data_IF_602804978383
#
_entry.id   IF_602804978383
#
_cell.length_a   1.000
_cell.length_b   1.000
_cell.length_c   1.000
_cell.angle_alpha   90.00
_cell.angle_beta   90.00
_cell.angle_gamma   90.00
#
_symmetry.space_group_name_H-M   'P 1'
#
loop_
_entity.id
_entity.type
_entity.pdbx_description
1 polymer ?
#
# COMPACT_ATOMS: atom_id res chain seq x y z
N UNK A 1 9.97 3.84 -19.73
CA UNK A 1 10.12 3.16 -18.37
C UNK A 1 9.63 1.38 -18.84
N UNK A 2 10.77 0.39 -18.57
CA UNK A 2 10.24 -0.52 -19.19
C UNK A 2 9.98 -1.40 -17.72
N UNK A 3 8.72 -1.93 -18.05
CA UNK A 3 8.18 -2.78 -16.93
C UNK A 3 8.91 -4.38 -16.92
N UNK A 4 10.11 -4.35 -17.52
CA UNK A 4 11.14 -5.65 -17.62
C UNK A 4 12.37 -5.55 -16.34
N UNK A 5 12.21 -3.82 -16.31
CA UNK A 5 13.12 -4.16 -15.14
C UNK A 5 12.23 -4.26 -13.37
N UNK A 6 11.36 -3.77 -13.49
CA UNK A 6 10.03 -3.71 -12.35
C UNK A 6 9.77 -4.89 -12.14
N UNK A 7 9.55 -5.77 -13.52
CA UNK A 7 9.55 -7.61 -12.99
C UNK A 7 10.66 -8.14 -12.59
N UNK A 8 11.88 -7.60 -12.77
CA UNK A 8 13.53 -8.24 -12.24
C UNK A 8 13.52 -8.12 -10.97
N UNK A 9 13.20 -7.04 -10.59
CA UNK A 9 13.52 -6.54 -9.06
C UNK A 9 12.22 -7.00 -8.12
N UNK A 10 10.99 -6.78 -8.80
CA UNK A 10 10.55 -7.75 -7.94
C UNK A 10 10.41 -9.33 -8.11
N UNK A 11 11.12 -9.76 -8.83
CA UNK A 11 11.75 -11.28 -8.73
C UNK A 11 12.35 -11.90 -7.95
N UNK A 12 13.68 -10.91 -8.02
CA UNK A 12 14.57 -11.13 -7.54
C UNK A 12 14.33 -10.83 -5.97
N UNK A 13 13.70 -9.83 -5.25
CA UNK A 13 13.50 -9.03 -3.67
C UNK A 13 12.42 -10.08 -3.18
N UNK A 14 11.51 -10.48 -4.06
CA UNK A 14 10.69 -11.52 -3.53
C UNK A 14 10.81 -12.71 -2.84
N UNK A 15 12.17 -13.62 -3.16
CA UNK A 15 12.54 -14.74 -2.60
C UNK A 15 12.56 -14.54 -0.73
N UNK A 16 13.82 -13.05 -0.67
CA UNK A 16 14.17 -12.25 0.83
C UNK A 16 12.90 -12.36 1.04
N UNK A 17 11.97 -11.25 0.70
CA UNK A 17 11.07 -11.05 1.21
C UNK A 17 10.07 -11.74 1.99
N UNK A 18 9.97 -13.07 0.88
CA UNK A 18 9.17 -14.23 1.37
C UNK A 18 9.74 -15.08 2.51
N UNK A 19 10.88 -14.90 2.96
CA UNK A 19 11.70 -16.10 3.73
C UNK A 19 11.95 -15.32 4.96
N UNK A 20 12.09 -13.79 5.00
CA UNK A 20 12.35 -12.88 5.84
C UNK A 20 10.74 -12.57 6.55
N UNK A 21 9.82 -12.72 5.87
CA UNK A 21 8.53 -12.07 6.39
C UNK A 21 7.16 -13.09 6.60
N UNK A 22 6.37 -12.55 7.38
CA UNK A 22 5.01 -13.57 7.96
C UNK A 22 3.93 -12.10 7.77
N UNK A 23 3.53 -12.27 6.33
CA UNK A 23 2.57 -11.37 6.59
C UNK A 23 0.92 -11.70 5.89
N UNK A 24 0.24 -10.87 6.98
CA UNK A 24 -0.92 -11.21 7.08
C UNK A 24 -1.89 -10.52 6.13
N UNK A 25 -2.49 -10.98 4.95
CA UNK A 25 -2.76 -10.22 3.61
C UNK A 25 -4.67 -10.67 3.92
N UNK A 26 -5.28 -9.01 3.49
CA UNK A 26 -6.60 -9.72 3.73
C UNK A 26 -7.06 -8.51 2.15
N UNK A 27 -8.17 -9.59 1.59
CA UNK A 27 -8.68 -8.98 0.39
C UNK A 27 -8.01 -8.64 -0.86
N UNK A 28 -7.00 -9.75 -0.93
CA UNK A 28 -5.73 -9.51 -2.06
C UNK A 28 -6.34 -9.62 -3.48
N UNK A 29 -7.29 -10.70 -3.99
CA UNK A 29 -8.52 -10.61 -4.77
C UNK A 29 -8.70 -9.76 -5.28
N UNK A 30 -9.33 -8.39 -4.74
CA UNK A 30 -10.10 -7.44 -4.63
C UNK A 30 -8.53 -6.07 -6.00
N UNK A 31 -7.50 -6.27 -5.85
CA UNK A 31 -6.30 -5.91 -6.66
C UNK A 31 -6.55 -6.92 -8.15
N UNK A 32 -6.98 -7.61 -8.44
CA UNK A 32 -7.26 -8.48 -9.84
C UNK A 32 -8.39 -7.93 -10.58
N UNK A 33 -8.90 -7.04 -9.58
CA UNK A 33 -10.24 -6.27 -11.25
C UNK A 33 -9.50 -5.53 -12.70
N UNK A 34 -10.36 -6.11 -13.63
CA UNK A 34 -9.94 -5.47 -14.74
C UNK A 34 -9.80 -3.58 -15.10
N UNK A 35 -9.43 -3.42 -15.86
CA UNK A 35 -8.89 -1.38 -15.82
C UNK A 35 -7.90 -1.42 -15.12
N UNK A 36 -8.11 -0.08 -15.41
CA UNK A 36 -7.65 1.17 -14.28
C UNK A 36 -8.55 1.24 -12.75
N UNK A 37 -7.32 1.67 -11.77
CA UNK A 37 -7.58 2.21 -10.75
C UNK A 37 -6.35 2.53 -9.71
N UNK A 38 -7.13 3.92 -8.46
CA UNK A 38 -6.32 4.11 -7.81
C UNK A 38 -5.92 3.32 -6.65
N UNK A 39 -5.02 2.68 -6.06
CA UNK A 39 -4.60 2.55 -4.76
C UNK A 39 -4.11 3.08 -4.13
N UNK A 40 -5.13 3.64 -3.00
CA UNK A 40 -4.80 4.65 -2.34
C UNK A 40 -4.59 3.74 -0.50
N UNK A 41 -3.03 3.39 -0.41
CA UNK A 41 -2.88 3.28 0.81
C UNK A 41 -2.41 4.21 1.73
N UNK A 42 -2.77 3.50 3.19
CA UNK A 42 -2.04 4.56 4.10
C UNK A 42 -0.31 5.09 4.17
N UNK A 43 0.23 5.66 5.04
CA UNK A 43 1.51 5.68 4.53
C UNK A 43 2.24 5.87 5.96
N UNK A 44 2.88 4.97 6.87
CA UNK A 44 3.70 4.95 8.00
C UNK A 44 5.47 4.43 7.61
N UNK A 45 5.66 3.92 6.42
CA UNK A 45 6.71 3.90 6.02
C UNK A 45 7.05 3.78 5.11
N UNK A 46 8.98 3.85 4.42
CA UNK A 46 9.33 3.83 3.33
C UNK A 46 8.78 2.22 2.60
N UNK A 47 9.06 1.36 3.54
CA UNK A 47 8.82 -0.24 3.43
C UNK A 47 7.27 -0.40 2.67
N UNK A 48 6.64 0.14 3.17
CA UNK A 48 5.01 0.22 2.44
C UNK A 48 5.72 -0.13 1.01
N UNK A 49 5.71 0.68 0.35
CA UNK A 49 6.44 0.40 -1.47
C UNK A 49 6.81 -0.87 -1.81
N UNK A 50 7.99 -1.73 -1.19
CA UNK A 50 8.47 -3.01 -1.55
C UNK A 50 7.26 -3.72 -1.05
N UNK A 51 6.50 -3.27 -0.04
CA UNK A 51 5.74 -4.40 0.74
C UNK A 51 4.50 -4.71 -0.16
N UNK A 52 3.96 -3.24 -0.90
CA UNK A 52 3.13 -3.66 -1.84
C UNK A 52 3.45 -4.21 -3.21
N UNK A 53 4.71 -3.80 -3.44
CA UNK A 53 4.89 -4.51 -5.18
C UNK A 53 5.20 -5.98 -4.70
N UNK A 54 5.26 -6.55 -3.24
CA UNK A 54 5.28 -8.20 -3.39
C UNK A 54 3.96 -8.46 -3.35
N UNK A 55 2.98 -7.63 -2.58
CA UNK A 55 1.55 -8.33 -2.50
C UNK A 55 0.67 -7.97 -3.35
N UNK A 56 0.92 -7.05 -4.53
CA UNK A 56 -0.22 -6.55 -5.65
C UNK A 56 0.37 -8.32 -6.41
N UNK A 57 -0.88 -8.34 -7.18
CA UNK A 57 -0.81 -9.21 -8.80
C UNK A 57 -0.71 -8.22 -9.67
N UNK A 58 -0.46 -7.48 -9.47
CA UNK A 58 -0.49 -6.60 -10.84
C UNK A 58 0.76 -5.25 -10.42
N UNK A 59 0.99 -5.06 -11.81
CA UNK A 59 2.30 -3.81 -11.73
C UNK A 59 1.93 -2.92 -11.32
N UNK A 60 2.43 -1.77 -10.42
CA UNK A 60 1.90 -0.92 -10.24
C UNK A 60 2.72 0.54 -10.10
N UNK A 61 2.35 1.48 -10.54
CA UNK A 61 2.96 3.26 -10.91
C UNK A 61 2.86 3.79 -9.86
N UNK A 62 4.10 4.05 -8.72
CA UNK A 62 4.09 4.91 -7.78
C UNK A 62 4.47 6.61 -8.27
N UNK A 63 3.54 7.14 -6.99
CA UNK A 63 3.43 8.68 -7.12
C UNK A 63 4.83 8.92 -6.11
N UNK A 64 5.72 9.31 -6.07
CA UNK A 64 6.97 10.15 -5.51
C UNK A 64 6.97 11.31 -5.36
N UNK A 65 7.90 12.04 -4.49
CA UNK A 65 8.58 13.25 -4.54
C UNK A 65 9.33 13.95 -5.24
N UNK A 66 9.32 14.77 -5.78
CA UNK A 66 10.54 15.44 -6.26
C UNK A 66 12.12 15.63 -5.73
N UNK A 67 12.11 15.47 -4.29
CA UNK A 67 13.42 15.34 -3.76
C UNK A 67 13.63 14.24 -3.59
N UNK A 68 13.62 13.11 -3.83
CA UNK A 68 13.99 11.80 -3.47
C UNK A 68 14.61 11.68 -5.03
N UNK A 69 14.41 12.38 -6.04
CA UNK A 69 15.30 12.95 -7.71
C UNK A 69 16.41 13.36 -7.62
N UNK A 70 16.79 13.68 -6.57
CA UNK A 70 18.38 14.99 -6.55
C UNK A 70 19.22 13.81 -6.90
N UNK A 71 19.24 12.41 -6.47
CA UNK A 71 20.49 11.85 -6.62
C UNK A 71 20.15 10.88 -7.78
N UNK A 72 21.04 11.24 -8.61
CA UNK A 72 21.11 10.77 -10.39
C UNK A 72 20.47 8.82 -10.22
N UNK A 73 21.33 8.77 -9.61
CA UNK A 73 21.11 7.22 -9.31
C UNK A 73 19.72 6.17 -8.96
N UNK A 74 19.27 7.43 -7.57
CA UNK A 74 18.07 7.23 -7.51
C UNK A 74 17.07 7.35 -8.13
N UNK A 75 17.51 8.54 -8.89
CA UNK A 75 16.21 8.78 -10.27
C UNK A 75 15.64 8.04 -10.94
N UNK A 76 17.43 7.34 -11.45
CA UNK A 76 17.26 6.27 -12.42
C UNK A 76 16.76 4.69 -11.82
N UNK A 77 17.20 4.49 -10.83
CA UNK A 77 16.31 3.64 -10.15
C UNK A 77 14.94 3.57 -9.97
N UNK A 78 14.08 4.80 -9.68
CA UNK A 78 12.90 4.79 -9.13
C UNK A 78 11.98 4.61 -10.65
N UNK A 79 12.70 5.70 -11.48
CA UNK A 79 11.93 5.71 -13.09
C UNK A 79 12.71 4.14 -13.25
N UNK A 80 12.57 3.40 -13.28
CA UNK A 80 13.10 1.89 -13.80
C UNK A 80 11.92 1.14 -13.22
N UNK A 81 11.63 1.33 -11.94
CA UNK A 81 10.37 0.56 -11.12
C UNK A 81 9.08 1.21 -11.03
N UNK A 82 9.02 2.31 -12.02
CA UNK A 82 7.61 2.44 -12.79
C UNK A 82 7.53 3.54 -10.98
N UNK A 83 8.19 4.48 -10.82
CA UNK A 83 8.33 5.53 -9.89
C UNK A 83 8.30 7.02 -10.40
N UNK A 84 7.63 7.46 -10.40
CA UNK A 84 7.72 9.19 -10.91
C UNK A 84 7.26 10.12 -9.89
N UNK A 85 7.88 11.65 -10.49
CA UNK A 85 8.25 12.66 -9.60
C UNK A 85 6.59 12.80 -9.61
N UNK A 86 6.14 13.71 -8.38
CA UNK A 86 5.27 14.86 -7.95
C UNK A 86 6.37 15.84 -7.52
N UNK A 87 6.13 17.12 -7.85
CA UNK A 87 6.32 18.49 -7.76
C UNK A 87 5.21 18.65 -6.93
N UNK A 88 5.28 19.51 -5.46
CA UNK A 88 4.42 19.48 -4.02
C UNK A 88 3.96 21.02 -4.95
N UNK A 89 4.97 21.39 -5.25
CA UNK A 89 5.05 22.77 -5.11
C UNK A 89 4.60 23.68 -5.82
N UNK A 90 4.19 23.28 -6.86
CA UNK A 90 3.65 23.28 -7.91
C UNK A 90 2.19 22.42 -8.00
N UNK A 91 0.98 22.93 -8.10
CA UNK A 91 -0.32 22.29 -8.22
C UNK A 91 -0.31 21.65 -9.58
N UNK A 92 0.37 20.52 -10.44
CA UNK A 92 0.82 20.80 -11.51
C UNK A 92 -0.05 19.88 -12.75
N UNK A 93 0.11 20.39 -13.18
CA UNK A 93 -0.82 19.72 -14.80
C UNK A 93 0.50 18.24 -15.46
N UNK A 94 1.46 18.86 -15.37
CA UNK A 94 2.60 17.69 -15.93
C UNK A 94 2.52 15.99 -14.88
N UNK A 95 2.15 16.14 -13.72
CA UNK A 95 2.15 14.70 -12.78
C UNK A 95 0.96 14.93 -13.14
N UNK A 96 -0.17 15.70 -12.81
CA UNK A 96 -1.42 14.94 -13.33
C UNK A 96 -1.92 14.62 -14.60
N UNK A 97 -1.23 15.14 -15.45
CA UNK A 97 -1.10 14.49 -17.12
C UNK A 97 -0.62 13.37 -17.07
N UNK A 98 0.56 12.93 -16.75
CA UNK A 98 0.84 11.50 -16.54
C UNK A 98 0.12 10.73 -15.44
N UNK A 99 -0.22 11.09 -14.53
CA UNK A 99 -0.91 9.92 -13.98
C UNK A 99 -2.62 9.28 -14.81
N UNK A 100 -2.70 10.73 -15.08
CA UNK A 100 -3.64 10.48 -16.32
C UNK A 100 -3.85 9.66 -17.00
N UNK A 101 -2.78 9.57 -18.18
CA UNK A 101 -2.15 8.92 -18.90
C UNK A 101 -1.90 7.51 -18.44
N UNK A 102 -1.27 7.21 -17.43
CA UNK A 102 -1.34 6.23 -16.41
C UNK A 102 -2.71 5.18 -16.76
N UNK A 103 -3.49 5.91 -16.27
CA UNK A 103 -4.67 5.27 -15.41
C UNK A 103 -5.88 4.77 -17.08
N UNK A 104 -5.41 5.62 -17.93
CA UNK A 104 -6.09 5.65 -19.58
C UNK A 104 -5.38 4.45 -20.27
N UNK A 105 -4.47 3.93 -19.48
CA UNK A 105 -3.46 2.98 -20.27
C UNK A 105 -3.85 1.53 -19.29
N UNK A 106 -4.40 1.58 -18.64
CA UNK A 106 -4.94 0.66 -17.83
C UNK A 106 -4.56 -0.19 -16.72
N UNK A 107 -3.46 1.29 -16.04
CA UNK A 107 -2.68 0.42 -14.74
C UNK A 107 -3.61 0.65 -13.64
N UNK A 108 -2.01 0.54 -12.69
CA UNK A 108 -2.93 0.37 -11.56
C UNK A 108 -1.66 1.78 -10.79
N UNK A 109 -2.18 2.98 -10.28
CA UNK A 109 -1.84 3.41 -10.00
C UNK A 109 -1.43 4.21 -8.27
N UNK A 110 -0.49 3.65 -7.27
CA UNK A 110 -0.74 4.20 -6.27
C UNK A 110 -0.12 5.91 -5.63
N UNK A 111 -1.15 6.23 -4.91
CA UNK A 111 -1.53 7.62 -4.43
C UNK A 111 -1.60 7.51 -3.05
N UNK A 112 -0.63 8.26 -1.81
CA UNK A 112 -0.48 7.68 -0.31
C UNK A 112 -1.18 9.06 -0.53
N UNK A 113 -2.81 9.00 0.49
CA UNK A 113 -3.20 10.04 0.75
C UNK A 113 -3.13 11.15 1.69
N UNK A 114 -2.21 10.85 2.24
CA UNK A 114 -1.41 11.04 3.66
C UNK A 114 -0.47 12.32 3.34
N UNK A 115 0.00 11.90 2.22
CA UNK A 115 1.22 12.63 1.02
C UNK A 115 2.16 12.86 1.88
N UNK A 116 2.97 12.33 2.53
CA UNK A 116 3.91 11.78 3.49
C UNK A 116 4.00 11.00 4.22
N UNK A 117 4.91 9.97 4.45
CA UNK A 117 5.05 9.08 6.03
C UNK A 117 4.76 9.94 7.14
N UNK A 118 3.73 9.29 7.78
CA UNK A 118 3.66 9.69 8.97
C UNK A 118 3.26 8.88 9.65
N UNK A 119 3.37 9.80 11.11
CA UNK A 119 3.79 9.14 12.68
C UNK A 119 1.96 8.44 12.56
N UNK A 120 2.24 7.62 13.52
CA UNK A 120 1.06 7.12 14.16
C UNK A 120 -0.17 7.72 14.85
N UNK A 121 0.47 8.59 15.45
CA UNK A 121 -0.70 9.84 15.92
C UNK A 121 -1.12 11.05 14.63
N UNK A 122 -0.06 10.86 13.90
CA UNK A 122 -0.35 12.24 13.08
C UNK A 122 -1.28 11.18 11.87
N UNK A 123 -1.37 9.90 11.40
CA UNK A 123 -2.28 9.14 10.46
C UNK A 123 -3.27 9.42 10.52
N UNK A 124 -3.84 8.90 9.55
CA UNK A 124 -5.24 8.85 8.69
C UNK A 124 -6.24 8.13 9.48
N UNK A 125 -5.56 6.99 10.04
CA UNK A 125 -5.98 5.57 11.21
C UNK A 125 -6.73 6.29 12.85
N UNK A 126 -6.11 7.74 12.67
CA UNK A 126 -6.32 8.42 14.26
C UNK A 126 -6.38 9.93 13.97
N UNK A 127 -7.00 9.88 12.32
CA UNK A 127 -8.02 11.52 12.49
C UNK A 127 -7.22 12.17 11.79
N UNK A 128 -5.75 11.83 11.24
CA UNK A 128 -5.01 12.60 10.89
C UNK A 128 -5.55 13.02 9.58
N UNK A 129 -5.13 14.15 8.44
CA UNK A 129 -5.55 15.06 7.50
C UNK A 129 -4.87 13.79 6.47
N UNK A 130 -6.18 13.74 5.21
CA UNK A 130 -6.02 13.33 4.02
C UNK A 130 -5.95 14.51 3.03
N UNK A 131 -5.25 14.04 2.30
CA UNK A 131 -5.36 15.04 1.00
C UNK A 131 -6.31 14.72 -0.17
N UNK A 132 -7.04 16.07 -0.75
CA UNK A 132 -8.31 15.54 -1.57
C UNK A 132 -7.53 15.16 -3.29
N UNK A 133 -6.25 15.16 -3.54
CA UNK A 133 -5.71 14.60 -4.99
C UNK A 133 -6.38 13.60 -5.31
N UNK A 134 -6.39 12.48 -4.35
CA UNK A 134 -6.88 11.17 -5.04
C UNK A 134 -8.38 10.85 -5.34
N UNK A 135 -9.14 11.77 -4.60
CA UNK A 135 -10.48 12.13 -5.18
C UNK A 135 -10.66 12.88 -6.61
N UNK A 136 -9.97 13.96 -6.62
CA UNK A 136 -9.84 14.69 -7.47
C UNK A 136 -9.54 14.03 -9.20
N UNK A 137 -8.15 13.42 -8.73
CA UNK A 137 -7.36 12.17 -10.34
C UNK A 137 -8.72 11.36 -10.42
N UNK A 138 -9.35 10.29 -9.16
CA UNK A 138 -10.31 9.44 -9.32
C UNK A 138 -11.10 9.80 -10.31
N UNK A 139 -12.04 10.77 -9.71
CA UNK A 139 -13.25 12.08 -10.57
C UNK A 139 -12.50 12.26 -12.37
N UNK A 140 -11.66 12.76 -12.09
CA UNK A 140 -11.16 13.21 -13.28
C UNK A 140 -10.90 12.37 -14.62
N UNK A 141 -10.46 10.85 -14.12
CA UNK A 141 -10.10 9.42 -14.50
C UNK A 141 -11.34 8.65 -14.89
N UNK A 142 -12.50 8.94 -14.00
CA UNK A 142 -13.45 7.73 -13.87
C UNK A 142 -13.41 6.45 -13.43
N UNK A 143 -12.27 6.63 -12.61
CA UNK A 143 -11.88 5.08 -12.26
C UNK A 143 -11.96 4.84 -10.94
N UNK A 144 -12.34 3.50 -10.25
CA UNK A 144 -12.23 3.59 -8.79
C UNK A 144 -10.89 3.77 -7.84
N UNK A 145 -11.55 3.66 -6.59
CA UNK A 145 -10.13 4.02 -6.05
C UNK A 145 -10.29 2.52 -4.89
N UNK A 146 -9.15 1.91 -4.74
CA UNK A 146 -8.82 0.89 -3.80
C UNK A 146 -8.54 1.33 -2.48
N UNK A 147 -9.04 1.70 -1.32
CA UNK A 147 -8.16 1.66 -0.07
C UNK A 147 -7.63 0.55 0.54
N UNK A 148 -6.29 0.92 1.17
CA UNK A 148 -5.79 -0.26 1.56
C UNK A 148 -5.12 0.75 2.84
N UNK A 149 -5.03 -0.52 4.24
CA UNK A 149 -4.27 -0.15 5.45
C UNK A 149 -3.09 -0.86 5.74
N UNK A 150 -1.73 -0.60 5.42
CA UNK A 150 -0.58 -1.26 5.96
C UNK A 150 0.02 -1.05 7.17
N UNK A 151 0.11 -1.92 8.19
CA UNK A 151 0.41 -2.21 9.76
C UNK A 151 1.78 -2.63 9.82
N UNK A 152 2.50 -1.71 10.68
CA UNK A 152 3.93 -3.20 11.16
C UNK A 152 5.40 -3.07 9.76
N UNK A 153 5.17 -2.24 8.38
CA UNK A 153 6.07 -2.49 7.62
C UNK A 153 7.33 -1.61 7.90
N UNK A 154 7.15 -0.66 8.72
CA UNK A 154 8.58 0.08 9.50
C UNK A 154 9.14 -0.98 10.43
N UNK A 155 9.08 -1.83 10.82
CA UNK A 155 9.80 -2.92 10.86
C UNK A 155 11.08 -3.56 10.33
N UNK A 156 10.56 -3.56 8.73
CA UNK A 156 12.03 -3.46 7.81
C UNK A 156 12.92 -1.98 7.82
N UNK A 157 12.74 -1.50 8.61
CA UNK A 157 14.09 -0.35 9.14
C UNK A 157 14.99 -1.40 9.55
N UNK A 158 14.92 -1.92 10.44
CA UNK A 158 15.79 -2.45 11.18
C UNK A 158 16.48 -3.76 10.55
N UNK A 159 18.19 -3.81 10.29
CA UNK A 159 19.01 -5.25 9.47
C UNK A 159 18.11 -6.07 9.66
N UNK A 160 17.84 -6.33 11.42
CA UNK A 160 17.40 -8.19 11.88
C UNK A 160 16.28 -8.88 11.07
N UNK A 161 15.06 -7.81 10.51
CA UNK A 161 13.91 -7.88 10.16
C UNK A 161 13.97 -8.41 8.80
N UNK A 162 15.23 -8.04 7.84
CA UNK A 162 15.28 -9.03 6.65
C UNK A 162 16.25 -10.17 6.74
N UNK A 163 16.78 -10.75 8.08
CA UNK A 163 17.25 -12.41 8.63
C UNK A 163 15.87 -13.24 8.20
N UNK A 164 16.03 -14.00 7.48
CA UNK A 164 15.18 -15.51 7.60
C UNK A 164 14.74 -15.78 8.83
N UNK A 165 15.89 -15.40 9.87
CA UNK A 165 15.47 -16.19 11.61
C UNK A 165 14.40 -15.49 11.95
N UNK A 166 13.69 -14.56 11.53
CA UNK A 166 12.53 -13.65 12.30
C UNK A 166 11.36 -13.71 11.66
N UNK A 167 10.66 -14.01 10.72
CA UNK A 167 9.40 -14.06 9.85
C UNK A 167 8.72 -12.63 10.80
N UNK A 168 9.25 -11.05 10.20
CA UNK A 168 8.81 -10.31 10.48
C UNK A 168 7.28 -10.10 9.70
N UNK A 169 6.66 -9.74 10.44
CA UNK A 169 4.52 -9.92 10.43
C UNK A 169 4.65 -8.24 10.59
N UNK A 170 3.89 -8.06 9.23
CA UNK A 170 3.40 -6.88 8.92
C UNK A 170 1.69 -7.48 8.35
N UNK A 171 0.93 -6.07 8.43
CA UNK A 171 -0.39 -6.57 7.68
C UNK A 171 -0.57 -5.53 6.67
N UNK A 172 -1.83 -5.96 5.61
CA UNK A 172 -2.28 -4.80 4.34
C UNK A 172 -3.26 -5.54 4.18
N UNK A 173 -4.46 -4.94 4.06
CA UNK A 173 -5.71 -5.15 3.76
C UNK A 173 -6.20 -4.25 2.92
N UNK A 174 -6.79 -4.87 1.75
CA UNK A 174 -7.41 -3.94 0.49
C UNK A 174 -8.42 -4.42 0.82
N UNK A 175 -9.16 -2.65 0.59
CA UNK A 175 -10.71 -2.70 0.19
C UNK A 175 -11.59 -2.63 -0.51
N UNK A 176 -12.93 -2.82 -0.95
CA UNK A 176 -13.46 -2.94 -1.88
C UNK A 176 -13.20 -1.51 -2.91
N UNK A 177 -13.71 -1.88 -4.15
CA UNK A 177 -13.79 -0.32 -5.04
C UNK A 177 -14.42 0.10 -4.81
N UNK A 178 -14.14 1.38 -4.40
CA UNK A 178 -14.57 2.87 -4.46
C UNK A 178 -14.97 4.01 -5.14
N UNK A 179 -16.29 4.17 -5.71
CA UNK A 179 -16.17 5.17 -7.38
C UNK A 179 -16.91 6.89 -6.68
N UNK A 180 -16.33 7.93 -7.76
CA UNK A 180 -17.25 9.34 -6.52
C UNK A 180 -18.42 9.07 -7.26
N UNK A 181 -19.46 9.31 -6.61
CA UNK A 181 -20.88 9.52 -7.37
C UNK A 181 -21.12 10.32 -8.55
N UNK A 182 -21.19 9.68 -9.73
CA UNK A 182 -21.59 10.78 -11.17
C UNK A 182 -22.55 10.92 -11.18
N UNK A 183 -23.70 11.34 -10.29
CA UNK A 183 -24.95 11.94 -10.05
C UNK A 183 -24.82 13.29 -9.48
N UNK A 184 -23.49 13.60 -8.92
CA UNK A 184 -23.20 14.59 -7.80
C UNK A 184 -22.61 15.54 -8.32
N UNK A 185 -22.82 16.91 -7.97
CA UNK A 185 -21.58 17.98 -8.65
C UNK A 185 -20.22 17.57 -7.95
N UNK A 186 -19.65 18.43 -9.18
CA UNK A 186 -18.12 17.67 -8.56
C UNK A 186 -17.04 17.75 -7.32
N UNK A 187 -18.01 18.95 -6.31
CA UNK A 187 -17.05 19.21 -5.45
C UNK A 187 -17.84 18.21 -4.24
N UNK A 188 -19.03 17.76 -4.20
CA UNK A 188 -19.95 16.84 -3.05
C UNK A 188 -19.60 15.62 -3.55
N UNK A 189 -19.50 15.29 -4.90
CA UNK A 189 -18.23 13.69 -5.45
C UNK A 189 -17.52 13.73 -4.92
N UNK A 190 -16.45 13.98 -4.95
CA UNK A 190 -15.35 14.69 -4.04
C UNK A 190 -15.11 14.26 -2.67
N UNK A 191 -16.46 15.03 -2.03
CA UNK A 191 -16.21 14.84 -0.72
C UNK A 191 -16.63 13.46 -0.29
N UNK A 192 -17.58 13.08 -0.68
CA UNK A 192 -18.15 11.79 -0.62
C UNK A 192 -17.14 10.52 -0.93
N UNK A 193 -16.73 10.84 -1.69
CA UNK A 193 -15.41 9.73 -2.17
C UNK A 193 -14.27 9.46 -1.20
N UNK A 194 -14.04 11.09 -0.72
CA UNK A 194 -12.56 10.74 0.49
C UNK A 194 -13.70 10.38 1.71
N UNK A 195 -15.10 10.67 2.09
CA UNK A 195 -15.38 10.23 3.67
C UNK A 195 -15.93 8.83 3.19
N UNK A 196 -15.93 7.99 1.92
CA UNK A 196 -15.97 6.29 1.94
C UNK A 196 -14.34 6.13 2.01
N UNK A 197 -13.81 6.98 1.72
CA UNK A 197 -12.27 6.44 1.91
C UNK A 197 -11.83 6.22 3.43
N UNK A 198 -12.15 7.29 3.62
CA UNK A 198 -11.70 7.27 5.34
C UNK A 198 -12.71 6.06 6.47
N UNK A 199 -14.08 6.25 5.86
CA UNK A 199 -14.87 5.03 6.33
C UNK A 199 -14.16 3.89 6.02
N UNK A 200 -13.40 3.37 5.24
CA UNK A 200 -13.14 2.19 4.33
C UNK A 200 -11.96 1.55 5.40
N UNK A 201 -11.17 3.12 5.82
CA UNK A 201 -9.88 2.77 6.53
C UNK A 201 -9.85 2.27 7.84
N UNK A 202 -11.25 2.78 8.66
CA UNK A 202 -11.17 2.65 9.63
C UNK A 202 -11.59 1.10 9.82
N UNK A 203 -12.67 0.60 9.10
CA UNK A 203 -13.12 -0.83 9.12
C UNK A 203 -12.03 -1.51 8.46
N UNK A 204 -11.07 -1.39 7.43
CA UNK A 204 -10.15 -2.29 7.11
C UNK A 204 -9.08 -2.41 8.36
N UNK A 205 -8.77 -1.39 9.33
CA UNK A 205 -8.02 -1.48 10.47
C UNK A 205 -8.31 -1.75 11.69
N UNK A 206 -9.38 -2.18 11.88
CA UNK A 206 -10.10 -2.93 12.61
C UNK A 206 -9.88 -4.57 12.16
N UNK A 207 -10.26 -4.74 11.04
CA UNK A 207 -10.42 -6.00 10.76
C UNK A 207 -8.85 -6.79 10.62
N UNK A 208 -7.94 -6.01 9.89
CA UNK A 208 -6.59 -6.12 10.06
C UNK A 208 -5.62 -6.81 11.31
N UNK A 209 -6.04 -5.57 12.45
CA UNK A 209 -5.69 -5.99 13.59
C UNK A 209 -6.40 -7.25 14.06
N UNK A 210 -7.44 -7.67 13.84
CA UNK A 210 -7.93 -8.99 14.60
C UNK A 210 -7.25 -9.95 13.72
N UNK A 211 -7.16 -9.89 12.62
CA UNK A 211 -6.54 -10.70 11.73
C UNK A 211 -4.62 -11.01 12.13
N UNK A 212 -4.26 -10.46 12.35
CA UNK A 212 -2.98 -10.27 12.61
C UNK A 212 -3.05 -10.60 14.42
N UNK A 213 -3.61 -10.57 15.09
CA UNK A 213 -3.82 -11.18 16.29
C UNK A 213 -3.73 -12.38 16.70
N UNK A 214 -5.16 -13.24 15.61
CA UNK A 214 -5.67 -14.50 14.99
C UNK A 214 -4.00 -15.07 14.57
N UNK A 215 -3.67 -14.60 14.12
CA UNK A 215 -2.48 -15.12 13.19
C UNK A 215 -1.69 -16.11 13.75
N UNK A 216 -1.37 -16.17 15.12
CA UNK A 216 -0.61 -17.19 15.78
C UNK A 216 0.67 -16.71 15.18
N UNK A 217 1.39 -17.70 16.39
CA UNK A 217 3.28 -17.68 16.18
C UNK A 217 3.38 -17.58 14.45
N UNK A 218 4.52 -16.57 14.24
CA UNK A 218 5.50 -16.70 13.05
C UNK A 218 5.79 -18.83 12.39
N UNK A 219 5.98 -18.37 11.60
CA UNK A 219 6.46 -19.64 11.02
C UNK A 219 7.81 -20.23 11.64
N UNK A 220 8.69 -18.92 11.93
CA UNK A 220 10.25 -19.14 12.59
C UNK A 220 9.67 -19.10 14.04
N UNK A 221 8.88 -18.76 14.94
CA UNK A 221 8.48 -19.28 16.28
C UNK A 221 8.16 -20.48 16.61
N UNK A 222 7.48 -21.32 15.45
CA UNK A 222 6.79 -22.49 15.57
C UNK A 222 8.15 -23.61 15.41
N UNK A 223 8.89 -23.37 14.55
CA UNK A 223 10.39 -24.26 14.18
C UNK A 223 11.50 -23.89 15.49
N UNK A 224 11.42 -22.71 16.37
CA UNK A 224 12.60 -22.86 16.88
C UNK A 224 11.75 -23.01 18.83
N UNK A 225 10.61 -23.16 18.84
CA UNK A 225 10.11 -23.49 20.01
C UNK A 225 9.72 -24.83 20.19
N UNK A 226 9.16 -25.45 18.98
CA UNK A 226 8.29 -26.90 18.85
C UNK A 226 7.14 -26.21 19.50
N UNK A 227 5.88 -27.13 18.65
CA UNK A 227 4.75 -27.12 18.61
C UNK A 227 4.67 -27.65 20.19
N UNK A 228 4.53 -26.73 21.34
CA UNK A 228 4.06 -27.07 22.73
C UNK A 228 2.51 -27.17 22.56
N UNK A 229 1.87 -27.77 22.14
CA UNK A 229 0.43 -28.07 22.61
C UNK A 229 0.04 -27.58 23.68
N UNK A 230 -1.07 -26.60 24.72
CA UNK A 230 -1.04 -26.55 25.71
C UNK A 230 -1.87 -27.71 26.11
N UNK A 231 -1.09 -28.48 27.03
CA UNK A 231 -1.40 -29.77 27.31
C UNK A 231 -3.10 -29.63 28.15
N UNK A 232 -3.67 -30.67 27.41
CA UNK A 232 -5.52 -30.61 28.06
C UNK A 232 -5.06 -30.90 29.40
N UNK A 233 -5.74 -29.81 30.30
CA UNK A 233 -5.64 -30.23 31.70
C UNK A 233 -6.92 -31.29 31.73
N UNK A 234 -6.34 -32.57 31.38
CA UNK A 234 -7.36 -33.70 31.82
C UNK A 234 -7.64 -33.83 33.31
N UNK A 235 -8.81 -33.84 33.79
CA UNK A 235 -9.48 -33.81 35.38
C UNK A 235 -8.85 -35.24 35.96
N UNK A 236 -9.13 -34.61 37.30
CA UNK A 236 -9.30 -35.50 38.15
C UNK A 236 -9.78 -35.12 39.28
#
# INVERSE_FOLDING_TARGET
>A
MSDFIYDWVVRICKPAFQVSSSPVVLHRERLEQPGAYILAPTHGSAYDVPCLMKESPRRLDFVSVTELYRNPLVATFFNSVNVFPLDRSRPDSPTVRKILQRLRQGRAVVMFPEGRIRKPDESVLNGGAMKPGVAKIAHLAGVPVIPAVLIDTGLYTKAISWLPVRGTRFGIAFGAPLRAPADAEEAASREALLAAIRRAYRELHVELLRAMADAGPTWWHRLSHGDRHPATAGGK
#
